data_IF_443586750826
#
_entry.id   IF_443586750826
#
_cell.length_a   1.000
_cell.length_b   1.000
_cell.length_c   1.000
_cell.angle_alpha   90.00
_cell.angle_beta   90.00
_cell.angle_gamma   90.00
#
_symmetry.space_group_name_H-M   'P 1'
#
loop_
_entity.id
_entity.type
_entity.pdbx_description
1 polymer ?
#
# COMPACT_ATOMS: atom_id res chain seq x y z
N UNK A 1 20.93 -1.24 6.77
CA UNK A 1 19.76 -1.66 7.59
C UNK A 1 19.41 -0.01 7.61
N UNK A 2 18.51 -0.19 6.54
CA UNK A 2 17.38 1.58 6.92
C UNK A 2 16.51 1.08 7.77
N UNK A 3 16.55 2.43 8.45
CA UNK A 3 15.52 3.01 9.42
C UNK A 3 14.40 3.47 9.07
N UNK A 4 14.03 4.05 7.45
CA UNK A 4 12.21 3.86 7.23
C UNK A 4 12.38 2.69 6.65
N UNK A 5 12.73 1.69 5.85
CA UNK A 5 12.20 0.50 5.27
C UNK A 5 11.82 -0.65 6.55
N UNK A 6 12.18 -0.36 8.20
CA UNK A 6 11.68 -1.03 8.80
C UNK A 6 10.56 -0.08 9.51
N UNK A 7 9.83 0.69 9.01
CA UNK A 7 8.62 1.21 10.02
C UNK A 7 7.43 0.69 9.45
N UNK A 8 6.95 0.13 10.04
CA UNK A 8 5.07 -0.58 9.57
C UNK A 8 4.63 0.55 9.31
N UNK A 9 3.94 0.81 8.13
CA UNK A 9 2.58 1.77 7.21
C UNK A 9 1.06 0.88 8.66
N UNK A 10 0.59 1.41 9.15
CA UNK A 10 -0.56 1.22 9.28
C UNK A 10 -1.49 1.47 8.29
N UNK A 11 -2.52 0.73 7.79
CA UNK A 11 -3.23 0.74 7.02
C UNK A 11 -4.75 1.27 7.99
N UNK A 12 -5.59 2.30 7.08
CA UNK A 12 -6.42 2.65 7.67
C UNK A 12 -7.62 2.14 7.32
N UNK A 13 -9.18 1.75 8.29
CA UNK A 13 -9.95 1.69 7.89
C UNK A 13 -10.74 2.29 7.04
N UNK A 14 -10.99 0.87 5.88
CA UNK A 14 -11.91 1.98 4.40
C UNK A 14 -10.85 1.69 3.66
N UNK A 15 -9.45 1.21 3.75
CA UNK A 15 -8.14 0.99 2.29
C UNK A 15 -8.01 -0.52 2.52
N UNK A 16 -8.80 -0.89 1.28
CA UNK A 16 -8.31 -2.02 0.43
C UNK A 16 -7.40 -2.15 -0.27
N UNK A 17 -6.28 -3.51 0.29
CA UNK A 17 -4.41 -3.11 -0.12
C UNK A 17 -4.30 -4.18 -0.70
N UNK A 18 -4.94 -4.77 -2.64
CA UNK A 18 -4.40 -5.76 -3.31
C UNK A 18 -3.00 -6.06 -3.32
N UNK A 19 -1.74 -7.00 -3.12
CA UNK A 19 -0.69 -6.98 -3.68
C UNK A 19 0.00 -8.08 -4.25
N UNK A 20 -0.63 -8.17 -5.46
CA UNK A 20 0.16 -9.11 -6.98
C UNK A 20 1.61 -9.07 -7.24
N UNK A 21 2.42 -9.67 -6.66
CA UNK A 21 4.08 -9.80 -6.98
C UNK A 21 4.55 -7.91 -6.53
N UNK A 22 4.98 -8.22 -7.68
CA UNK A 22 5.23 -6.09 -7.50
C UNK A 22 4.49 -5.36 -7.70
N UNK A 23 3.17 -5.65 -8.12
CA UNK A 23 2.21 -4.35 -8.02
C UNK A 23 1.29 -4.40 -7.04
N UNK A 24 1.07 -3.24 -6.54
CA UNK A 24 0.27 -2.99 -5.25
C UNK A 24 -0.69 -1.92 -5.95
N UNK A 25 -1.92 -2.35 -5.15
CA UNK A 25 -3.41 -1.89 -5.91
C UNK A 25 -3.79 -1.37 -4.66
N UNK A 26 -4.33 -0.09 -4.36
CA UNK A 26 -4.57 0.78 -3.02
C UNK A 26 -6.00 0.96 -3.33
N UNK A 27 -7.13 0.66 -3.08
CA UNK A 27 -8.36 1.24 -3.07
C UNK A 27 -8.70 1.91 -1.96
N UNK A 28 -9.29 2.75 -2.11
CA UNK A 28 -9.51 4.00 -0.62
C UNK A 28 -10.75 4.76 -1.43
N UNK A 29 -11.31 5.66 -0.02
CA UNK A 29 -12.52 6.54 -0.61
C UNK A 29 -12.29 7.44 -1.72
N UNK A 30 -10.96 7.62 -1.66
CA UNK A 30 -10.91 8.82 -2.91
C UNK A 30 -10.70 8.31 -4.00
N UNK A 31 -10.72 6.91 -4.50
CA UNK A 31 -9.89 6.61 -5.40
C UNK A 31 -9.24 5.49 -5.39
N UNK A 32 -8.98 4.68 -6.50
CA UNK A 32 -7.68 3.77 -6.94
C UNK A 32 -6.25 3.96 -7.38
N UNK A 33 -5.61 3.98 -6.40
CA UNK A 33 -3.87 4.19 -6.67
C UNK A 33 -3.49 2.20 -7.16
N UNK A 34 -2.49 2.20 -8.37
CA UNK A 34 -2.06 1.31 -8.97
C UNK A 34 -0.59 1.75 -9.22
N UNK A 35 0.39 1.34 -8.13
CA UNK A 35 2.36 1.33 -8.17
C UNK A 35 2.48 0.11 -8.76
N UNK A 36 3.39 -0.39 -9.52
CA UNK A 36 4.44 -1.13 -10.00
C UNK A 36 5.44 -0.98 -9.01
N UNK A 37 6.44 -2.13 -8.25
CA UNK A 37 7.22 -1.31 -7.48
C UNK A 37 8.68 -2.17 -8.25
#
# INVERSE_FOLDING_TARGET
MSRIGKSAIAVPTGVEVSISGAAITIKGPKGSLKREI
#
